data_IF_887288740771
#
_entry.id   IF_887288740771
#
_cell.length_a   1.000
_cell.length_b   1.000
_cell.length_c   1.000
_cell.angle_alpha   90.00
_cell.angle_beta   90.00
_cell.angle_gamma   90.00
#
_symmetry.space_group_name_H-M   'P 1'
#
loop_
_entity.id
_entity.type
_entity.pdbx_description
1 polymer ?
#
# COMPACT_ATOMS: atom_id res chain seq x y z
N UNK A 1 56.19 1.69 9.84
CA UNK A 1 55.98 1.06 9.30
C UNK A 1 54.79 0.27 10.40
N UNK A 2 53.69 0.75 10.79
CA UNK A 2 53.00 -0.25 11.76
C UNK A 2 51.91 -0.52 10.73
N UNK A 3 52.01 -2.10 10.93
CA UNK A 3 51.04 -3.15 10.40
C UNK A 3 50.03 -2.97 11.15
N UNK A 4 48.92 -2.70 10.85
CA UNK A 4 47.31 -2.78 11.25
C UNK A 4 46.76 -4.17 11.43
N UNK A 5 47.30 -4.72 12.00
CA UNK A 5 46.46 -6.45 11.90
C UNK A 5 44.81 -5.58 12.19
N UNK A 6 44.21 -6.31 11.04
CA UNK A 6 42.81 -6.19 10.81
C UNK A 6 42.22 -7.64 12.08
N UNK A 7 41.75 -7.59 12.79
CA UNK A 7 41.51 -8.28 13.62
C UNK A 7 40.04 -8.99 12.79
N UNK A 8 40.62 -10.42 12.15
CA UNK A 8 38.93 -11.32 11.48
C UNK A 8 38.22 -11.46 12.52
N UNK A 9 37.53 -10.59 12.85
CA UNK A 9 36.00 -11.34 13.63
C UNK A 9 35.73 -12.49 13.44
N UNK A 10 35.38 -13.71 13.34
CA UNK A 10 34.82 -14.69 13.44
C UNK A 10 33.49 -14.28 13.34
N UNK A 11 32.85 -15.00 12.23
CA UNK A 11 31.61 -14.50 12.26
C UNK A 11 30.27 -15.50 12.94
N UNK A 12 29.53 -14.99 13.53
CA UNK A 12 28.67 -15.87 14.70
C UNK A 12 27.96 -16.56 14.09
N UNK A 13 27.92 -17.83 14.62
CA UNK A 13 27.02 -18.97 13.64
C UNK A 13 26.24 -18.69 13.14
N UNK A 14 25.28 -17.30 14.33
CA UNK A 14 23.81 -17.45 13.50
C UNK A 14 23.64 -16.46 11.85
N UNK A 15 25.36 -15.54 11.66
CA UNK A 15 25.28 -14.39 11.00
C UNK A 15 25.26 -16.04 9.55
N UNK A 16 26.42 -17.07 9.85
CA UNK A 16 26.82 -17.75 8.91
C UNK A 16 24.95 -18.64 8.02
N UNK A 17 24.69 -18.86 9.46
CA UNK A 17 23.15 -19.29 8.99
C UNK A 17 22.21 -18.79 8.43
N UNK A 18 21.96 -17.42 8.87
CA UNK A 18 21.63 -16.36 8.09
C UNK A 18 21.64 -15.65 6.74
N UNK A 19 22.87 -15.99 6.85
CA UNK A 19 23.19 -15.71 5.04
C UNK A 19 23.13 -16.71 3.84
N UNK A 20 23.44 -17.97 4.53
CA UNK A 20 22.64 -19.43 3.90
C UNK A 20 21.56 -19.27 3.78
N UNK A 21 20.97 -19.49 4.97
CA UNK A 21 19.52 -19.47 4.15
C UNK A 21 18.92 -18.36 3.58
N UNK A 22 19.14 -17.09 3.16
CA UNK A 22 18.91 -15.98 2.42
C UNK A 22 19.17 -16.80 1.10
N UNK A 23 20.25 -17.31 0.52
CA UNK A 23 20.29 -17.87 -0.90
C UNK A 23 19.82 -19.20 -1.43
N UNK A 24 19.18 -20.08 -0.07
CA UNK A 24 18.43 -21.17 0.05
C UNK A 24 16.61 -20.62 -0.44
N UNK A 25 16.48 -19.48 0.37
CA UNK A 25 14.81 -18.62 0.10
C UNK A 25 14.49 -19.71 -1.02
N UNK A 26 14.64 -19.68 -2.04
CA UNK A 26 13.52 -20.09 -3.45
C UNK A 26 13.71 -22.04 -3.24
N UNK A 27 14.49 -22.83 -2.59
CA UNK A 27 14.21 -23.46 -1.99
C UNK A 27 13.59 -24.04 -0.65
N UNK A 28 13.12 -22.92 0.23
CA UNK A 28 12.34 -23.01 1.28
C UNK A 28 10.57 -22.90 0.94
N UNK A 29 10.11 -24.29 1.86
CA UNK A 29 8.78 -23.55 1.21
C UNK A 29 7.56 -22.91 2.67
N UNK A 30 8.52 -22.89 3.77
CA UNK A 30 7.98 -22.11 4.63
C UNK A 30 8.88 -21.74 5.79
N UNK A 31 8.81 -20.54 6.53
CA UNK A 31 9.84 -20.01 7.89
C UNK A 31 8.79 -19.94 9.13
N UNK A 32 7.86 -21.22 9.00
CA UNK A 32 7.50 -21.22 10.51
C UNK A 32 7.98 -21.95 11.57
N UNK A 33 8.15 -21.39 12.56
CA UNK A 33 9.03 -21.58 13.47
C UNK A 33 10.52 -21.05 14.09
N UNK A 34 10.68 -20.00 12.61
CA UNK A 34 11.64 -19.01 12.41
C UNK A 34 11.34 -17.88 13.52
N UNK A 35 11.72 -17.70 14.27
CA UNK A 35 11.89 -16.42 15.15
C UNK A 35 11.82 -15.40 14.53
N UNK A 36 10.84 -14.29 14.56
CA UNK A 36 10.82 -12.61 13.60
C UNK A 36 12.12 -12.19 13.60
N UNK A 37 12.99 -11.94 14.64
CA UNK A 37 14.52 -11.25 14.58
C UNK A 37 15.10 -12.11 13.66
N UNK A 38 15.65 -13.72 13.43
CA UNK A 38 15.85 -14.08 12.44
C UNK A 38 15.29 -14.09 11.31
N UNK A 39 14.53 -14.00 10.85
CA UNK A 39 13.53 -13.38 9.69
C UNK A 39 13.80 -12.30 9.44
N UNK A 40 14.09 -11.14 10.01
CA UNK A 40 14.32 -9.75 9.94
C UNK A 40 15.73 -9.81 9.18
N UNK A 41 16.45 -10.85 10.00
CA UNK A 41 18.25 -11.12 9.68
C UNK A 41 18.30 -11.66 8.14
N UNK A 42 17.90 -12.58 7.59
CA UNK A 42 17.62 -13.59 6.31
C UNK A 42 16.97 -12.50 5.80
N UNK A 43 15.90 -12.25 5.83
CA UNK A 43 15.65 -11.16 4.90
C UNK A 43 16.19 -9.53 4.26
N UNK A 44 17.09 -9.28 5.38
CA UNK A 44 17.99 -7.98 5.31
C UNK A 44 19.39 -8.57 4.35
N UNK A 45 19.32 -9.52 4.20
CA UNK A 45 20.22 -10.10 3.24
C UNK A 45 20.18 -10.23 1.48
N UNK A 46 18.34 -10.39 1.78
CA UNK A 46 18.04 -10.23 0.42
C UNK A 46 17.44 -8.92 -0.09
N UNK A 47 17.72 -8.21 0.84
CA UNK A 47 17.31 -6.68 0.57
C UNK A 47 17.75 -5.87 -0.64
N UNK A 48 18.84 -5.78 -0.80
CA UNK A 48 19.45 -5.62 -1.70
C UNK A 48 18.91 -5.83 -3.27
N UNK A 49 18.56 -7.17 -3.18
CA UNK A 49 18.06 -7.59 -4.41
C UNK A 49 16.76 -6.89 -4.64
N UNK A 50 15.76 -6.50 -4.31
CA UNK A 50 14.47 -5.84 -4.11
C UNK A 50 14.78 -3.98 -4.65
N UNK A 51 15.99 -3.34 -4.58
CA UNK A 51 16.50 -2.37 -5.00
C UNK A 51 17.23 -2.38 -6.63
N UNK A 52 17.11 -3.74 -7.03
CA UNK A 52 17.19 -3.68 -8.79
C UNK A 52 16.11 -3.68 -9.56
N UNK A 53 15.94 -3.19 -10.79
CA UNK A 53 15.07 -2.27 -11.50
C UNK A 53 13.96 -3.12 -11.82
N UNK A 54 13.89 -4.66 -11.55
CA UNK A 54 13.41 -5.67 -12.03
C UNK A 54 13.21 -6.72 -11.43
N UNK A 55 12.40 -6.99 -10.14
CA UNK A 55 12.44 -8.46 -9.87
C UNK A 55 12.30 -9.27 -10.66
N UNK A 56 13.03 -10.67 -10.24
CA UNK A 56 13.10 -11.77 -10.41
C UNK A 56 12.11 -12.76 -9.94
N UNK A 57 11.74 -14.13 -10.08
CA UNK A 57 10.76 -14.52 -9.61
C UNK A 57 11.54 -15.35 -8.00
N UNK A 58 12.39 -15.30 -7.70
CA UNK A 58 13.35 -15.34 -6.85
C UNK A 58 12.83 -14.30 -5.35
N UNK A 59 12.70 -13.44 -6.30
CA UNK A 59 11.76 -11.69 -4.89
C UNK A 59 11.09 -12.06 -4.92
N UNK A 60 10.15 -12.39 -5.38
CA UNK A 60 8.62 -12.56 -5.96
C UNK A 60 8.34 -13.23 -4.67
N UNK A 61 8.73 -14.70 -4.93
CA UNK A 61 9.05 -16.20 -3.94
C UNK A 61 9.49 -15.66 -2.75
N UNK A 62 9.95 -14.98 -2.39
CA UNK A 62 10.67 -14.36 -1.24
C UNK A 62 10.07 -13.29 -0.19
N UNK A 63 9.29 -12.63 -1.36
CA UNK A 63 8.42 -11.54 -0.60
C UNK A 63 6.88 -12.49 -0.60
N UNK A 64 6.69 -13.30 -1.23
CA UNK A 64 4.91 -13.63 -0.46
C UNK A 64 5.55 -14.90 0.56
N UNK A 65 6.66 -15.28 0.19
CA UNK A 65 7.01 -16.76 1.61
C UNK A 65 6.92 -16.07 3.05
N UNK A 66 7.52 -14.53 3.16
CA UNK A 66 7.62 -14.00 4.25
C UNK A 66 6.46 -12.87 4.61
N UNK A 67 5.26 -12.31 3.80
CA UNK A 67 4.55 -12.31 4.26
C UNK A 67 3.70 -12.42 4.46
N UNK A 68 3.47 -14.56 4.04
CA UNK A 68 2.72 -15.35 4.37
C UNK A 68 2.91 -15.95 5.53
N UNK A 69 4.52 -15.72 6.30
CA UNK A 69 5.38 -16.14 7.54
C UNK A 69 5.27 -15.28 8.70
N UNK A 70 5.20 -14.13 8.09
CA UNK A 70 5.24 -13.04 9.60
C UNK A 70 4.48 -12.00 9.52
N UNK A 71 2.91 -12.08 8.29
CA UNK A 71 2.02 -11.27 8.32
C UNK A 71 1.66 -9.77 8.24
N UNK A 72 1.16 -9.34 9.49
CA UNK A 72 1.43 -7.93 9.42
C UNK A 72 2.97 -7.09 9.95
N UNK A 73 3.45 -8.13 10.81
CA UNK A 73 4.79 -8.03 11.00
C UNK A 73 5.79 -7.76 9.92
N UNK A 74 5.76 -8.38 8.96
CA UNK A 74 6.61 -8.10 7.74
C UNK A 74 6.09 -6.78 6.98
N UNK A 75 5.00 -6.85 6.46
CA UNK A 75 4.06 -5.86 5.58
C UNK A 75 2.50 -5.44 6.36
N UNK A 76 2.14 -3.99 6.88
CA UNK A 76 0.84 -3.91 7.14
C UNK A 76 0.36 -2.70 6.54
N UNK A 77 1.44 -1.88 6.38
CA UNK A 77 1.36 -0.16 5.72
C UNK A 77 2.27 -0.09 4.70
N UNK A 78 2.16 0.18 3.42
CA UNK A 78 2.88 0.29 2.42
C UNK A 78 2.93 2.31 2.09
N UNK A 79 3.56 2.89 1.75
CA UNK A 79 3.64 4.14 1.58
C UNK A 79 4.61 4.00 -0.55
N UNK A 80 4.10 4.50 -1.14
CA UNK A 80 4.87 4.60 -2.50
C UNK A 80 4.91 6.09 -2.80
N UNK A 81 6.05 6.72 -2.86
CA UNK A 81 6.22 8.26 -3.00
C UNK A 81 6.03 8.24 -4.63
N UNK A 82 5.84 9.46 -5.04
CA UNK A 82 5.77 9.96 -6.68
C UNK A 82 7.29 9.86 -6.82
N UNK A 83 7.89 10.24 -6.28
CA UNK A 83 9.53 10.38 -6.69
C UNK A 83 10.20 9.00 -7.23
N UNK A 84 9.68 7.97 -7.02
CA UNK A 84 10.32 6.65 -7.45
C UNK A 84 10.20 6.41 -8.79
N UNK A 85 11.81 5.76 -9.06
CA UNK A 85 11.67 5.76 -10.41
C UNK A 85 10.87 4.24 -10.82
N UNK A 86 11.09 3.66 -10.15
CA UNK A 86 10.44 1.66 -10.08
C UNK A 86 8.87 1.52 -9.47
N UNK A 87 8.04 2.64 -9.46
CA UNK A 87 6.90 2.44 -9.15
C UNK A 87 6.27 0.91 -9.81
N UNK A 88 6.05 0.51 -10.94
CA UNK A 88 5.76 -1.02 -11.34
C UNK A 88 6.53 -1.75 -10.77
N UNK A 89 7.78 -1.87 -10.12
CA UNK A 89 8.31 -2.56 -9.18
C UNK A 89 7.59 -3.41 -7.88
N UNK A 90 7.02 -1.52 -7.11
CA UNK A 90 6.58 -1.67 -5.87
C UNK A 90 4.96 -2.36 -5.85
N UNK A 91 4.52 -1.63 -7.05
CA UNK A 91 3.01 -2.35 -7.36
C UNK A 91 3.28 -3.74 -7.58
N UNK A 92 3.94 -4.13 -8.53
CA UNK A 92 3.68 -5.66 -8.44
C UNK A 92 3.98 -6.71 -7.64
N UNK A 93 4.97 -6.12 -6.25
CA UNK A 93 5.25 -6.44 -5.32
C UNK A 93 3.51 -6.37 -4.11
N UNK A 94 3.34 -5.26 -3.98
CA UNK A 94 2.40 -5.00 -3.06
C UNK A 94 0.74 -6.29 -3.47
N UNK A 95 0.62 -6.39 -5.15
CA UNK A 95 -0.48 -6.74 -5.09
C UNK A 95 0.23 -8.59 -4.79
N UNK A 96 1.10 -8.50 -4.66
CA UNK A 96 1.42 -10.23 -4.06
C UNK A 96 0.59 -9.85 -2.64
N UNK A 97 0.92 -9.21 -1.73
CA UNK A 97 0.66 -9.07 -0.25
C UNK A 97 -0.42 -9.78 -0.06
N UNK A 98 -0.53 -10.39 0.98
CA UNK A 98 -2.18 -11.12 1.53
C UNK A 98 -2.13 -10.28 2.69
N UNK A 99 -1.17 -9.43 3.39
CA UNK A 99 -1.48 -8.97 4.82
C UNK A 99 -1.77 -7.68 5.04
N UNK A 100 -1.41 -6.78 3.87
CA UNK A 100 -1.32 -4.77 3.70
C UNK A 100 -2.58 -4.61 3.96
N UNK A 101 -2.72 -3.69 4.65
CA UNK A 101 -4.06 -3.03 5.65
C UNK A 101 -4.30 -1.69 5.28
N UNK A 102 -2.73 -0.72 5.31
CA UNK A 102 -3.12 0.55 4.41
C UNK A 102 -2.04 0.47 3.54
N UNK A 103 -2.57 1.07 2.32
CA UNK A 103 -1.89 1.57 1.41
C UNK A 103 -1.60 3.17 0.81
N UNK A 104 -0.88 3.69 0.74
CA UNK A 104 -0.91 5.32 0.05
C UNK A 104 0.10 5.27 -0.93
N UNK A 105 -0.50 5.72 -1.94
CA UNK A 105 -0.03 5.87 -3.11
C UNK A 105 -0.43 7.15 -4.73
N UNK A 106 -0.60 7.96 -3.49
CA UNK A 106 -0.75 9.07 -3.70
C UNK A 106 0.40 9.78 -4.59
N UNK A 107 -0.05 10.49 -6.33
CA UNK A 107 0.76 11.33 -7.23
C UNK A 107 1.29 10.20 -7.86
N UNK A 108 1.44 8.84 -7.66
CA UNK A 108 1.63 7.99 -8.46
C UNK A 108 1.40 7.94 -10.04
N UNK A 109 0.71 8.80 -10.50
CA UNK A 109 -0.13 8.63 -11.57
C UNK A 109 -0.69 7.52 -12.50
N UNK A 110 -1.33 6.60 -11.32
CA UNK A 110 -2.05 5.23 -11.63
C UNK A 110 -2.37 4.95 -12.67
N UNK A 111 -3.65 6.25 -13.04
CA UNK A 111 -5.01 6.21 -13.95
C UNK A 111 -4.29 6.01 -15.46
N UNK A 112 -3.18 7.05 -15.21
CA UNK A 112 -2.64 7.18 -16.76
C UNK A 112 -1.31 6.19 -16.92
N UNK A 113 -1.04 5.54 -15.97
CA UNK A 113 0.56 4.71 -16.21
C UNK A 113 0.50 3.24 -16.16
N UNK A 114 -0.41 3.43 -15.22
CA UNK A 114 -0.62 1.81 -14.38
C UNK A 114 -2.07 1.33 -14.54
N UNK A 115 -3.62 1.59 -15.35
CA UNK A 115 -4.68 1.58 -15.15
C UNK A 115 -4.81 0.36 -14.51
N UNK A 116 -3.67 -0.84 -15.36
CA UNK A 116 -3.96 -2.38 -14.63
C UNK A 116 -4.39 -2.50 -13.85
N UNK A 117 -3.47 -1.98 -12.72
CA UNK A 117 -3.48 -2.30 -11.10
C UNK A 117 -4.35 -2.66 -10.72
N UNK A 118 -6.04 -1.65 -10.83
CA UNK A 118 -7.00 -1.68 -9.70
C UNK A 118 -7.60 -3.05 -9.66
N UNK A 119 -7.96 -3.58 -10.83
CA UNK A 119 -8.20 -5.06 -10.17
C UNK A 119 -7.60 -5.48 -9.49
N UNK A 120 -6.25 -6.00 -9.41
CA UNK A 120 -5.28 -6.53 -7.81
C UNK A 120 -5.44 -5.62 -7.33
N UNK A 121 -5.70 -4.48 -6.70
CA UNK A 121 -5.63 -3.64 -5.78
C UNK A 121 -7.37 -4.03 -5.31
N UNK A 122 -7.99 -4.57 -6.05
CA UNK A 122 -9.51 -5.04 -5.66
C UNK A 122 -9.94 -6.22 -4.50
N UNK A 123 -8.97 -7.04 -4.97
CA UNK A 123 -8.56 -8.35 -4.66
C UNK A 123 -7.61 -8.05 -2.84
N UNK A 124 -7.25 -7.04 -2.55
CA UNK A 124 -6.33 -7.47 -1.53
C UNK A 124 -7.76 -7.69 -0.64
N UNK A 125 -7.81 -8.63 0.18
CA UNK A 125 -8.65 -9.02 1.14
C UNK A 125 -8.37 -8.28 2.56
N UNK A 126 -7.30 -7.91 2.85
CA UNK A 126 -7.19 -7.31 3.82
C UNK A 126 -6.61 -5.99 4.12
N UNK A 127 -6.91 -4.85 2.71
CA UNK A 127 -7.10 -3.80 2.62
C UNK A 127 -8.25 -2.93 3.57
N UNK A 128 -7.91 -2.36 4.61
CA UNK A 128 -8.84 -1.62 5.36
C UNK A 128 -8.43 0.39 4.93
N UNK A 129 -7.44 0.45 4.48
CA UNK A 129 -7.32 2.02 4.18
C UNK A 129 -6.97 1.89 2.88
N UNK A 130 -6.88 2.41 1.87
CA UNK A 130 -6.62 2.69 0.55
C UNK A 130 -6.34 4.45 0.03
N UNK A 131 -5.27 5.31 -0.38
CA UNK A 131 -5.43 6.22 -0.36
C UNK A 131 -4.74 6.64 -2.04
N UNK A 132 -5.47 7.53 -3.11
CA UNK A 132 -5.45 7.72 -4.41
C UNK A 132 -5.26 8.59 -4.43
N UNK A 133 -4.61 9.81 -3.53
CA UNK A 133 -4.62 10.82 -4.24
C UNK A 133 -3.89 11.62 -5.63
N UNK A 134 -4.65 12.54 -6.24
CA UNK A 134 -4.01 13.01 -7.19
C UNK A 134 -3.33 11.68 -8.22
N UNK A 135 -4.21 11.09 -8.57
CA UNK A 135 -3.53 10.05 -9.66
C UNK A 135 -3.84 9.78 -11.32
N UNK A 136 -5.06 10.71 -11.42
CA UNK A 136 -5.75 10.99 -12.43
C UNK A 136 -6.51 10.41 -13.02
N UNK A 137 -6.94 9.25 -11.89
CA UNK A 137 -8.26 8.18 -11.74
C UNK A 137 -9.73 9.00 -12.97
N UNK A 138 -9.81 8.15 -13.45
CA UNK A 138 -11.49 8.13 -13.87
C UNK A 138 -12.31 6.93 -13.53
N UNK A 139 -13.77 7.20 -13.10
CA UNK A 139 -14.76 6.35 -13.18
C UNK A 139 -14.39 4.98 -13.45
N UNK A 140 -14.14 4.78 -14.63
CA UNK A 140 -13.39 3.64 -15.44
C UNK A 140 -12.28 2.65 -14.08
N UNK A 141 -11.11 3.12 -14.07
CA UNK A 141 -10.46 2.49 -12.59
C UNK A 141 -11.26 2.16 -11.45
N UNK A 142 -12.08 3.27 -11.04
CA UNK A 142 -12.79 2.92 -9.38
C UNK A 142 -13.78 1.73 -10.32
N UNK A 143 -14.18 1.84 -10.99
CA UNK A 143 -15.20 0.39 -11.56
C UNK A 143 -14.64 -0.91 -11.65
N UNK A 144 -13.06 -0.61 -11.78
CA UNK A 144 -12.47 -1.72 -11.67
C UNK A 144 -11.80 -2.54 -9.88
N UNK A 145 -11.45 -1.65 -9.68
CA UNK A 145 -10.94 -1.45 -8.51
C UNK A 145 -12.34 -2.11 -7.86
N UNK A 146 -13.40 -1.58 -7.87
CA UNK A 146 -14.81 -2.42 -6.87
C UNK A 146 -14.99 -3.21 -6.89
N UNK A 147 -14.85 -4.00 -8.37
CA UNK A 147 -15.78 -4.98 -8.82
C UNK A 147 -15.69 -6.32 -8.23
N UNK A 148 -14.39 -6.85 -7.71
CA UNK A 148 -14.25 -7.74 -6.52
C UNK A 148 -15.43 -7.33 -5.22
N UNK A 149 -15.03 -6.34 -4.46
CA UNK A 149 -16.24 -6.19 -3.83
C UNK A 149 -17.54 -5.86 -4.04
N UNK A 150 -17.61 -5.18 -4.75
CA UNK A 150 -19.41 -5.27 -5.43
C UNK A 150 -19.83 -6.48 -5.77
N UNK A 151 -19.35 -7.72 -6.04
CA UNK A 151 -19.68 -8.91 -6.58
C UNK A 151 -19.35 -9.92 -5.58
N UNK A 152 -18.29 -9.77 -4.90
CA UNK A 152 -17.95 -10.97 -3.78
C UNK A 152 -17.99 -10.78 -2.87
N UNK A 153 -18.46 -9.94 -2.09
CA UNK A 153 -18.29 -8.97 -1.16
C UNK A 153 -17.67 -8.86 0.15
N UNK A 154 -16.01 -9.56 -0.93
CA UNK A 154 -14.88 -9.68 0.09
C UNK A 154 -13.92 -8.40 0.16
N UNK A 155 -14.55 -7.40 0.42
CA UNK A 155 -13.78 -5.85 0.67
C UNK A 155 -13.92 -5.89 1.83
N UNK A 156 -12.65 -5.69 2.82
CA UNK A 156 -12.78 -5.14 3.78
C UNK A 156 -12.16 -3.54 3.92
N UNK A 157 -12.07 -2.59 2.99
CA UNK A 157 -11.76 -1.38 3.00
C UNK A 157 -12.58 -0.54 3.64
N UNK A 158 -12.76 -0.19 4.72
CA UNK A 158 -13.41 1.17 5.61
C UNK A 158 -13.32 2.31 5.16
N UNK A 159 -11.76 2.39 4.65
CA UNK A 159 -11.37 4.36 3.91
C UNK A 159 -10.88 3.99 2.76
N UNK A 160 -11.46 5.00 1.73
CA UNK A 160 -10.86 4.94 0.41
C UNK A 160 -10.74 6.91 -0.04
N UNK A 161 -9.46 7.29 -0.28
CA UNK A 161 -9.51 8.48 -0.45
C UNK A 161 -8.70 8.45 -2.10
N UNK A 162 -9.83 9.66 -2.56
CA UNK A 162 -9.40 9.87 -4.19
C UNK A 162 -9.49 11.01 -4.49
N UNK A 163 -9.09 12.37 -3.46
CA UNK A 163 -8.99 13.44 -3.39
C UNK A 163 -8.09 13.76 -4.27
N UNK A 164 -8.20 15.01 -5.07
CA UNK A 164 -7.53 15.81 -6.28
C UNK A 164 -7.97 14.51 -7.98
N UNK A 165 -8.80 13.95 -7.39
CA UNK A 165 -8.63 13.30 -9.36
C UNK A 165 -10.09 13.74 -9.96
N UNK A 166 -9.41 15.04 -10.27
CA UNK A 166 -10.86 15.51 -11.45
C UNK A 166 -11.37 15.11 -12.07
N UNK A 167 -11.37 13.40 -13.09
CA UNK A 167 -12.00 12.95 -13.57
C UNK A 167 -13.39 12.33 -13.01
N UNK A 168 -13.36 11.96 -11.68
CA UNK A 168 -14.34 11.50 -11.18
C UNK A 168 -15.69 11.71 -10.82
N UNK A 169 -16.86 11.39 -11.35
CA UNK A 169 -18.46 11.84 -11.30
C UNK A 169 -18.71 11.21 -10.36
N UNK A 170 -20.32 11.98 -10.11
CA UNK A 170 -21.15 11.22 -9.09
C UNK A 170 -21.46 9.82 -9.76
N UNK A 171 -21.28 9.01 -10.32
CA UNK A 171 -20.89 8.09 -10.80
C UNK A 171 -19.76 6.90 -10.05
N UNK A 172 -19.30 7.49 -9.73
CA UNK A 172 -17.68 6.93 -8.63
C UNK A 172 -18.69 6.70 -7.61
N UNK A 173 -19.15 7.60 -6.96
CA UNK A 173 -20.07 7.76 -5.58
C UNK A 173 -21.37 6.00 -5.58
N UNK A 174 -21.85 6.15 -7.17
CA UNK A 174 -22.84 4.44 -6.74
C UNK A 174 -22.27 3.17 -7.36
N UNK A 175 -20.49 3.82 -7.30
CA UNK A 175 -19.62 2.34 -7.18
C UNK A 175 -19.19 2.14 -6.26
N UNK A 176 -18.94 2.91 -5.45
CA UNK A 176 -18.57 3.17 -3.96
C UNK A 176 -19.56 2.82 -2.93
N UNK A 177 -20.60 2.85 -2.97
CA UNK A 177 -21.30 2.86 -1.65
C UNK A 177 -22.01 1.03 -2.18
N UNK A 178 -21.24 0.20 -2.83
CA UNK A 178 -21.39 -1.10 -3.34
C UNK A 178 -20.38 -1.97 -2.34
N UNK A 179 -19.24 -1.18 -1.63
CA UNK A 179 -18.36 -1.62 -0.69
C UNK A 179 -19.13 -1.52 0.15
N UNK A 180 -19.49 -2.60 1.03
CA UNK A 180 -20.37 -2.81 2.18
C UNK A 180 -20.02 -2.33 3.72
N UNK A 181 -18.32 -2.38 3.72
CA UNK A 181 -17.76 -2.19 4.52
C UNK A 181 -17.05 -0.46 4.50
N UNK A 182 -17.36 -0.03 3.66
CA UNK A 182 -16.75 1.39 3.33
C UNK A 182 -17.79 2.36 4.50
N UNK A 183 -16.76 2.97 5.42
CA UNK A 183 -17.70 3.93 6.15
C UNK A 183 -17.14 5.47 6.10
N UNK A 184 -15.48 5.42 5.53
CA UNK A 184 -15.08 6.57 5.19
C UNK A 184 -14.99 7.09 3.68
N UNK A 185 -15.10 7.80 2.89
CA UNK A 185 -15.05 8.38 1.65
C UNK A 185 -14.58 9.79 1.02
N UNK A 186 -13.34 9.93 0.92
CA UNK A 186 -13.00 11.25 0.26
C UNK A 186 -12.62 11.26 -0.69
N UNK A 187 -13.34 12.05 -1.06
CA UNK A 187 -13.32 12.82 -2.81
C UNK A 187 -13.02 14.49 -3.31
N UNK A 188 -12.36 15.37 -1.94
CA UNK A 188 -12.17 16.85 -2.23
C UNK A 188 -11.44 17.16 -3.53
N UNK A 189 -11.78 18.14 -4.21
CA UNK A 189 -10.81 18.11 -5.87
C UNK A 189 -11.43 17.38 -6.77
N UNK A 190 -12.47 16.77 -6.80
CA UNK A 190 -12.90 15.92 -8.02
C UNK A 190 -14.60 16.76 -8.23
N UNK A 191 -14.77 16.07 -9.88
CA UNK A 191 -15.78 16.53 -10.46
C UNK A 191 -17.19 15.91 -9.58
N UNK A 192 -17.09 15.26 -8.39
CA UNK A 192 -18.14 14.94 -7.40
C UNK A 192 -18.12 16.30 -6.96
N UNK A 193 -17.31 16.57 -6.13
CA UNK A 193 -16.98 17.55 -5.12
C UNK A 193 -17.47 19.21 -5.24
N UNK A 194 -17.65 19.37 -7.06
CA UNK A 194 -18.29 20.89 -7.66
C UNK A 194 -19.83 20.27 -7.74
N UNK A 195 -19.95 19.40 -8.07
CA UNK A 195 -21.52 18.30 -8.25
C UNK A 195 -22.54 18.99 -7.33
N UNK A 196 -23.30 19.90 -7.96
CA UNK A 196 -24.60 20.42 -7.31
C UNK A 196 -25.78 20.12 -6.93
N UNK A 197 -25.60 18.72 -7.99
CA UNK A 197 -27.05 16.84 -8.14
C UNK A 197 -26.42 15.72 -7.30
N UNK A 198 -25.38 16.00 -6.46
CA UNK A 198 -24.83 14.74 -5.95
C UNK A 198 -26.03 14.23 -5.02
N UNK A 199 -26.54 13.23 -5.19
CA UNK A 199 -27.05 12.38 -4.17
C UNK A 199 -26.50 11.19 -3.24
N UNK A 200 -26.70 12.01 -1.63
CA UNK A 200 -25.94 11.70 -0.70
C UNK A 200 -26.57 10.18 -0.64
N UNK A 201 -25.64 9.28 -0.16
CA UNK A 201 -26.16 7.66 -0.08
C UNK A 201 -26.86 7.30 1.22
N UNK A 202 -28.21 7.33 1.17
CA UNK A 202 -28.83 6.91 2.67
C UNK A 202 -27.86 6.28 3.62
N UNK A 203 -27.75 6.81 4.41
CA UNK A 203 -26.87 6.16 5.98
C UNK A 203 -25.67 7.12 5.88
N UNK A 204 -25.15 7.69 4.53
CA UNK A 204 -24.00 8.71 4.54
C UNK A 204 -24.29 9.87 5.40
N UNK A 205 -23.58 10.97 5.64
CA UNK A 205 -23.61 12.33 5.79
C UNK A 205 -22.34 13.02 4.75
N UNK A 206 -22.53 14.29 4.32
CA UNK A 206 -21.64 14.97 3.66
C UNK A 206 -20.71 15.64 4.49
N UNK A 207 -19.86 15.53 4.79
CA UNK A 207 -18.75 16.59 5.48
C UNK A 207 -17.71 17.49 4.33
N UNK A 208 -17.97 18.91 4.62
CA UNK A 208 -17.47 20.00 3.88
C UNK A 208 -16.50 20.35 4.76
N UNK A 209 -15.39 19.62 5.18
CA UNK A 209 -14.27 20.10 6.37
C UNK A 209 -12.78 20.16 5.62
N UNK A 210 -12.05 20.64 5.66
CA UNK A 210 -10.75 20.47 5.10
C UNK A 210 -9.71 19.07 5.32
N UNK A 211 -10.04 19.16 6.34
CA UNK A 211 -8.99 17.91 7.02
C UNK A 211 -9.35 16.60 6.61
N UNK A 212 -8.99 16.00 5.78
CA UNK A 212 -8.66 14.93 5.05
C UNK A 212 -7.35 14.01 5.48
N UNK A 213 -7.66 13.75 6.51
CA UNK A 213 -6.30 13.43 7.14
C UNK A 213 -7.11 11.69 7.46
N UNK A 214 -5.83 11.13 6.77
CA UNK A 214 -5.55 9.51 7.06
C UNK A 214 -4.36 9.48 7.73
N UNK A 215 -4.40 9.06 9.05
CA UNK A 215 -3.74 9.35 9.96
C UNK A 215 -2.81 8.23 9.32
N UNK A 216 -1.50 8.59 10.04
CA UNK A 216 -0.35 7.99 9.41
C UNK A 216 0.45 7.15 10.93
N UNK A 217 -0.87 6.23 11.30
CA UNK A 217 -0.43 5.85 13.08
C UNK A 217 -0.16 4.36 12.85
N UNK A 218 -0.21 4.06 11.96
CA UNK A 218 0.13 2.12 12.04
C UNK A 218 1.67 1.94 11.89
N UNK A 219 1.93 0.78 12.86
CA UNK A 219 3.70 0.26 12.33
C UNK A 219 3.32 -0.42 10.57
N UNK A 220 4.45 0.52 10.38
CA UNK A 220 4.73 -0.09 8.53
C UNK A 220 5.03 -1.76 8.57
N UNK A 221 5.40 -2.17 9.20
CA UNK A 221 5.98 -3.59 8.88
C UNK A 221 7.17 -3.18 8.74
N UNK A 222 8.44 -4.54 9.23
CA UNK A 222 9.52 -4.13 8.94
C UNK A 222 10.12 -4.61 7.55
N UNK A 223 9.30 -4.91 6.20
CA UNK A 223 9.84 -4.44 4.86
C UNK A 223 9.86 -3.14 4.62
N UNK A 224 9.29 -2.56 5.06
CA UNK A 224 9.12 -1.22 5.19
C UNK A 224 10.78 -0.07 4.95
N UNK A 225 11.67 -0.70 5.87
CA UNK A 225 12.97 -0.10 6.44
C UNK A 225 13.80 -0.70 5.11
N UNK A 226 13.66 -1.22 4.19
CA UNK A 226 13.96 -1.91 3.12
C UNK A 226 13.90 -1.05 1.52
N UNK A 227 11.99 -0.33 2.19
CA UNK A 227 11.13 0.33 0.71
C UNK A 227 12.38 1.86 0.88
N UNK A 228 13.00 2.49 -0.44
CA UNK A 228 13.63 3.42 -0.63
C UNK A 228 12.40 4.82 0.03
N UNK A 229 12.28 4.95 1.46
CA UNK A 229 11.24 6.18 1.82
C UNK A 229 12.58 7.55 1.62
N UNK A 230 12.02 8.48 0.58
CA UNK A 230 12.25 9.66 1.10
C UNK A 230 12.12 10.30 2.31
N UNK A 231 13.00 10.31 3.22
CA UNK A 231 13.35 10.86 4.17
C UNK A 231 11.79 11.03 5.13
N UNK A 232 11.52 10.31 6.04
CA UNK A 232 10.57 10.33 7.19
C UNK A 232 10.18 12.21 7.77
N UNK A 233 10.77 12.92 6.87
CA UNK A 233 11.03 14.40 7.03
C UNK A 233 9.95 15.27 6.19
N UNK A 234 9.50 14.81 5.30
CA UNK A 234 8.21 14.88 4.41
C UNK A 234 7.14 14.87 5.12
N UNK A 235 6.59 15.61 5.73
CA UNK A 235 5.92 16.07 6.80
C UNK A 235 4.47 15.47 5.53
N UNK A 236 3.64 15.22 5.95
CA UNK A 236 2.07 14.25 4.97
C UNK A 236 2.07 15.77 4.41
N UNK A 237 2.07 15.94 3.09
CA UNK A 237 1.70 17.09 2.40
C UNK A 237 0.14 17.28 2.57
N UNK A 238 0.52 18.29 4.13
CA UNK A 238 -1.14 19.26 3.74
C UNK A 238 -1.64 19.58 2.59
N UNK A 239 -2.04 18.63 1.62
CA UNK A 239 -2.80 19.02 0.54
C UNK A 239 -3.86 20.41 1.32
N UNK A 240 -3.62 21.46 0.87
CA UNK A 240 -5.42 22.27 0.86
C UNK A 240 -5.69 21.67 -0.77
N UNK A 241 -7.32 20.99 -0.77
CA UNK A 241 -8.17 21.32 -1.79
C UNK A 241 -9.15 22.53 -1.51
N UNK A 242 -9.11 22.98 -2.90
CA UNK A 242 -10.03 24.24 -2.96
C UNK A 242 -11.70 23.67 -2.34
N UNK A 243 -12.10 22.67 -3.22
CA UNK A 243 -13.42 21.91 -2.75
C UNK A 243 -13.27 20.73 -1.87
N UNK A 244 -13.04 20.59 -0.60
CA UNK A 244 -13.13 19.71 0.41
C UNK A 244 -14.40 18.55 0.73
N UNK A 245 -14.47 17.41 -0.04
CA UNK A 245 -15.75 16.87 0.37
C UNK A 245 -15.04 15.34 0.70
N UNK A 246 -15.55 15.08 2.08
CA UNK A 246 -15.98 13.83 2.50
C UNK A 246 -17.16 12.83 2.98
N UNK A 247 -17.59 12.05 2.69
CA UNK A 247 -18.63 11.22 2.91
C UNK A 247 -18.22 10.02 4.18
N UNK A 248 -19.10 9.86 5.14
CA UNK A 248 -19.23 9.04 6.19
C UNK A 248 -20.21 8.58 6.96
N UNK A 249 -20.43 7.30 7.22
CA UNK A 249 -21.28 6.43 7.10
C UNK A 249 -21.65 6.68 8.87
N UNK A 250 -22.76 7.41 9.36
CA UNK A 250 -23.52 7.30 10.59
C UNK A 250 -23.17 6.55 11.42
N UNK A 251 -22.66 6.61 12.06
CA UNK A 251 -22.47 6.03 13.45
C UNK A 251 -24.28 5.87 13.89
N UNK A 252 -24.83 4.43 14.57
CA UNK A 252 -25.93 4.73 14.93
C UNK A 252 -25.38 4.53 16.75
#
# INVERSE_FOLDING_TARGET
MSVIECRRCVPKLSDVCCLVLSRLIPCVESLDGIPEHLGRRIFAELAPSFQCCRLQPKEKTAFVLFDRSYGTAFINSFCLSPAWNNTNLWLDLICLSQNVRYLYLDNCHLGTKHSGIFSHLGQLRQLMKLSLRQNHLSDDQIRSFTASGRFSAQSFLHCLDVSGNGYLSERCVKLITGLKRLVEFHCGDTGIAISRTIIIPNGWCAIPEQTCFIRDEAPIGWFSDYVPTESATSKPITMEFEDPLSFYVKST
#
